data_IF_507126794577
#
_entry.id   IF_507126794577
#
_cell.length_a   1.000
_cell.length_b   1.000
_cell.length_c   1.000
_cell.angle_alpha   90.00
_cell.angle_beta   90.00
_cell.angle_gamma   90.00
#
_symmetry.space_group_name_H-M   'P 1'
#
loop_
_entity.id
_entity.type
_entity.pdbx_description
1 polymer ?
#
# COMPACT_ATOMS: atom_id res chain seq x y z
N UNK A 1 3.83 -16.93 -1.17
CA UNK A 1 3.24 -16.66 0.07
C UNK A 1 4.35 -15.65 0.76
N UNK A 2 3.62 -14.75 1.20
CA UNK A 2 4.05 -13.72 1.89
C UNK A 2 4.22 -14.74 3.36
N UNK A 3 5.79 -14.86 3.75
CA UNK A 3 5.83 -14.90 4.83
C UNK A 3 4.63 -14.03 6.08
N UNK A 4 3.73 -14.60 6.80
CA UNK A 4 3.04 -13.59 7.81
C UNK A 4 4.10 -13.93 9.19
N UNK A 5 4.98 -14.49 9.55
CA UNK A 5 5.90 -14.15 10.55
C UNK A 5 7.51 -12.78 10.71
N UNK A 6 6.85 -12.02 10.03
CA UNK A 6 7.56 -10.34 9.80
C UNK A 6 6.49 -9.90 11.10
N UNK A 7 7.58 -9.64 12.04
CA UNK A 7 6.79 -8.68 13.00
C UNK A 7 7.59 -7.03 12.45
N UNK A 8 6.45 -6.07 12.45
CA UNK A 8 6.82 -4.74 11.72
C UNK A 8 7.96 -4.20 12.35
N UNK A 9 8.63 -4.25 13.63
CA UNK A 9 9.65 -4.26 14.12
C UNK A 9 10.85 -4.84 12.88
N UNK A 10 10.72 -6.27 13.04
CA UNK A 10 11.95 -6.75 11.99
C UNK A 10 11.48 -6.71 10.61
N UNK A 11 10.95 -6.26 9.85
CA UNK A 11 11.09 -5.63 8.56
C UNK A 11 11.47 -4.02 8.63
N UNK A 12 10.94 -3.03 9.81
CA UNK A 12 11.89 -1.87 9.50
C UNK A 12 13.71 -1.98 9.77
N UNK A 13 13.66 -3.08 10.76
CA UNK A 13 15.80 -3.89 10.79
C UNK A 13 16.04 -3.42 9.34
N UNK A 14 15.23 -4.70 8.23
CA UNK A 14 15.70 -4.91 7.44
C UNK A 14 15.72 -3.83 6.28
N UNK A 15 14.52 -3.27 5.96
CA UNK A 15 14.96 -1.44 5.44
C UNK A 15 15.60 -0.99 6.05
N UNK A 16 16.41 -0.84 6.90
CA UNK A 16 17.28 0.15 7.61
C UNK A 16 18.43 -0.56 7.07
N UNK A 17 18.76 -1.60 7.55
CA UNK A 17 20.12 -2.55 6.98
C UNK A 17 20.57 -2.44 5.55
N UNK A 18 19.02 -2.89 4.40
CA UNK A 18 19.62 -2.03 3.09
C UNK A 18 19.76 -0.93 2.76
N UNK A 19 19.38 -0.21 3.17
CA UNK A 19 19.59 1.26 3.24
C UNK A 19 21.19 2.00 3.43
N UNK A 20 21.07 1.56 4.55
CA UNK A 20 22.61 1.25 4.72
C UNK A 20 23.69 0.98 3.96
N UNK A 21 23.17 -0.12 3.33
CA UNK A 21 23.88 -1.05 2.66
C UNK A 21 24.21 -0.54 1.10
N UNK A 22 23.29 0.16 0.60
CA UNK A 22 22.78 0.79 -0.86
C UNK A 22 22.84 -0.36 -1.35
N UNK A 23 21.83 -1.18 -1.12
CA UNK A 23 20.81 -2.66 -1.68
C UNK A 23 19.81 -1.91 -2.06
N UNK A 24 19.62 -2.73 -3.27
CA UNK A 24 18.42 -2.85 -4.26
C UNK A 24 17.52 -3.42 -3.93
N UNK A 25 16.38 -2.67 -3.52
CA UNK A 25 14.74 -4.41 -3.09
C UNK A 25 13.84 -3.82 -4.08
N UNK A 26 13.30 -5.03 -4.00
CA UNK A 26 11.92 -5.20 -4.81
C UNK A 26 11.08 -5.04 -3.45
N UNK A 27 10.15 -4.29 -3.18
CA UNK A 27 9.26 -3.86 -2.44
C UNK A 27 7.72 -4.29 -2.61
N UNK A 28 6.58 -4.96 -2.31
CA UNK A 28 5.65 -5.11 -2.31
C UNK A 28 4.71 -4.18 -1.50
N UNK A 29 4.05 -2.75 -1.33
CA UNK A 29 3.22 -2.44 0.00
C UNK A 29 2.15 -2.49 -0.61
N UNK A 30 1.27 -2.92 0.33
CA UNK A 30 -0.16 -3.45 1.11
C UNK A 30 -0.57 -2.02 1.36
N UNK A 31 -1.36 -1.19 0.92
CA UNK A 31 -2.09 0.16 0.79
C UNK A 31 -3.82 0.18 1.09
N UNK A 32 -4.15 0.40 1.78
CA UNK A 32 -6.03 0.12 2.10
C UNK A 32 -6.44 1.80 2.02
N UNK A 33 -7.42 2.02 1.03
CA UNK A 33 -7.69 3.69 0.92
C UNK A 33 -8.89 3.68 -0.23
N UNK A 34 -9.17 4.86 -0.59
CA UNK A 34 -10.30 5.05 -1.58
C UNK A 34 -9.08 5.46 -2.84
N UNK A 35 -9.41 4.54 -4.03
CA UNK A 35 -8.38 4.87 -5.16
C UNK A 35 -9.44 6.12 -6.36
N UNK A 36 -8.70 7.05 -6.50
CA UNK A 36 -8.88 7.87 -7.52
C UNK A 36 -8.13 8.14 -9.01
N UNK A 37 -8.15 8.41 -10.06
CA UNK A 37 -7.21 8.45 -11.10
C UNK A 37 -6.65 9.99 -10.88
N UNK A 38 -5.95 10.50 -11.76
CA UNK A 38 -5.51 11.82 -12.05
C UNK A 38 -5.47 12.02 -13.21
N UNK A 39 -5.70 13.09 -13.53
CA UNK A 39 -6.20 13.75 -14.83
C UNK A 39 -5.15 13.32 -15.65
N UNK A 40 -5.48 13.09 -17.23
CA UNK A 40 -4.24 13.11 -18.27
C UNK A 40 -3.06 12.61 -17.97
N UNK A 41 -3.39 11.19 -17.52
CA UNK A 41 -2.74 10.21 -17.04
C UNK A 41 -2.82 9.06 -16.86
N UNK A 42 -1.59 8.18 -16.54
CA UNK A 42 -1.71 6.74 -15.98
C UNK A 42 -1.52 6.44 -14.31
N UNK A 43 -1.77 7.36 -13.87
CA UNK A 43 -1.11 7.88 -12.55
C UNK A 43 -2.53 7.65 -11.62
N UNK A 44 -2.50 7.03 -10.17
CA UNK A 44 -3.70 6.95 -10.00
C UNK A 44 -2.72 7.62 -8.32
N UNK A 45 -3.94 7.92 -7.39
CA UNK A 45 -4.04 8.03 -5.98
C UNK A 45 -5.05 7.57 -4.82
N UNK A 46 -3.94 6.96 -4.11
CA UNK A 46 -4.84 6.41 -2.81
C UNK A 46 -4.95 7.84 -1.68
N UNK A 47 -6.07 7.38 -1.00
CA UNK A 47 -6.27 8.03 0.27
C UNK A 47 -6.35 6.88 1.51
N UNK A 48 -4.89 7.11 2.11
CA UNK A 48 -5.03 5.47 3.20
C UNK A 48 -5.43 6.58 4.41
N UNK A 49 -5.58 5.15 5.55
CA UNK A 49 -6.09 5.56 6.95
C UNK A 49 -5.27 6.59 7.30
N UNK A 50 -5.37 7.36 7.86
CA UNK A 50 -4.51 8.99 8.57
C UNK A 50 -4.45 10.13 7.72
N UNK A 51 -5.43 9.67 6.44
CA UNK A 51 -5.73 10.92 5.36
C UNK A 51 -4.69 11.20 4.26
N UNK A 52 -3.53 10.68 4.70
CA UNK A 52 -2.02 10.83 3.95
C UNK A 52 -2.78 10.31 2.06
N UNK A 53 -2.34 10.87 1.48
CA UNK A 53 -2.13 10.85 -0.15
C UNK A 53 -1.23 10.44 -0.69
N UNK A 54 -1.42 9.12 -1.38
CA UNK A 54 0.11 8.25 -2.01
C UNK A 54 -0.05 8.31 -3.57
N UNK A 55 0.74 9.31 -4.12
CA UNK A 55 0.24 8.91 -5.78
C UNK A 55 1.01 7.55 -6.03
N UNK A 56 0.72 6.76 -7.42
CA UNK A 56 1.41 5.93 -7.92
C UNK A 56 1.45 5.54 -9.30
N UNK A 57 1.78 5.16 -10.13
CA UNK A 57 1.87 4.56 -11.41
C UNK A 57 1.17 3.01 -11.79
N UNK A 58 0.11 3.47 -12.55
CA UNK A 58 -0.72 1.59 -12.52
C UNK A 58 0.22 0.36 -12.82
N UNK A 59 1.20 0.76 -13.36
CA UNK A 59 1.93 -0.45 -13.89
C UNK A 59 3.16 -0.84 -12.53
N UNK A 60 2.64 -0.21 -11.71
CA UNK A 60 2.87 -0.46 -10.10
C UNK A 60 2.66 -1.23 -9.68
N UNK A 61 0.98 -1.48 -9.72
CA UNK A 61 0.04 -2.48 -9.35
C UNK A 61 0.16 -3.56 -9.36
N UNK A 62 1.06 -4.30 -8.50
CA UNK A 62 0.92 -6.11 -8.75
C UNK A 62 -0.67 -7.16 -8.23
N UNK A 63 -1.33 -6.36 -7.63
CA UNK A 63 -2.98 -6.58 -6.77
C UNK A 63 -3.55 -5.59 -6.80
N UNK A 64 -4.64 -5.78 -6.80
CA UNK A 64 -5.74 -4.71 -6.35
C UNK A 64 -7.19 -5.81 -5.86
N UNK A 65 -7.42 -6.00 -4.44
CA UNK A 65 -8.58 -6.09 -3.85
C UNK A 65 -9.44 -5.44 -3.04
N UNK A 66 -10.55 -5.48 -3.71
CA UNK A 66 -11.87 -4.70 -3.06
C UNK A 66 -12.09 -4.81 -2.01
N UNK A 67 -12.39 -4.00 -0.42
CA UNK A 67 -11.97 -4.46 0.58
C UNK A 67 -13.39 -3.78 0.99
N UNK A 68 -14.54 -5.16 1.17
CA UNK A 68 -15.70 -4.45 1.98
C UNK A 68 -15.54 -3.99 3.72
N UNK A 69 -16.11 -2.67 3.41
CA UNK A 69 -16.19 -2.34 4.82
C UNK A 69 -17.77 -2.79 5.64
N UNK A 70 -17.42 -3.73 6.41
CA UNK A 70 -18.52 -4.95 6.73
C UNK A 70 -19.64 -3.96 7.79
N UNK A 71 -20.76 -3.40 6.90
CA UNK A 71 -21.96 -3.04 7.37
C UNK A 71 -22.02 -1.33 8.33
N UNK A 72 -22.33 -0.68 7.59
CA UNK A 72 -23.27 0.39 8.60
C UNK A 72 -24.66 -0.37 8.60
N UNK A 73 -24.87 -0.44 9.68
CA UNK A 73 -26.46 -0.99 10.00
C UNK A 73 -27.27 -0.12 9.08
N UNK A 74 -27.98 -0.08 8.16
CA UNK A 74 -29.39 -0.06 7.52
C UNK A 74 -30.28 -0.43 9.12
N UNK A 75 -30.68 0.93 9.73
CA UNK A 75 -31.99 0.98 10.87
C UNK A 75 -32.37 1.67 9.29
N UNK A 76 -33.82 1.25 9.78
CA UNK A 76 -35.51 1.82 8.81
C UNK A 76 -35.59 2.48 10.30
#
# INVERSE_FOLDING_TARGET
MIARDTTPETLDTRLAEAAERGQTLEVILVLRGKVRPVAGGRRWRIRVEGGRVVTFAGDWVVAATPVTTRGGSHRG
#
